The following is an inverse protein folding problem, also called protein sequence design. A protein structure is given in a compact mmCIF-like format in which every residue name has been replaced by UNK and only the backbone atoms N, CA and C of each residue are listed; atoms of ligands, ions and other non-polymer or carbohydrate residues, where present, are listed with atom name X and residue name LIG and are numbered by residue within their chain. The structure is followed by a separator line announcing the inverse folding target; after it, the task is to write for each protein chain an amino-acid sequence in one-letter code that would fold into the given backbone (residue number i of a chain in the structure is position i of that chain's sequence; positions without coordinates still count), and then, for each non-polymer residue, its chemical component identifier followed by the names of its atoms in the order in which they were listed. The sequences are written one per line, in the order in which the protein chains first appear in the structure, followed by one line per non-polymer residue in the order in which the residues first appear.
data_IF_009866350220
#
_entry.id   IF_009866350220
#
_cell.length_a   1.000
_cell.length_b   1.000
_cell.length_c   1.000
_cell.angle_alpha   90.00
_cell.angle_beta   90.00
_cell.angle_gamma   90.00
#
_symmetry.space_group_name_H-M   'P 1'
#
loop_
_entity.id
_entity.type
_entity.pdbx_description
1 polymer ?
#
# COMPACT_ATOMS: atom_id res chain seq x y z
N UNK A 1 20.32 -9.15 2.14
CA UNK A 1 19.84 -8.42 3.35
C UNK A 1 18.74 -8.61 3.90
N UNK A 2 18.70 -8.52 5.45
CA UNK A 2 17.78 -8.47 6.66
C UNK A 2 16.56 -7.34 6.22
N UNK A 3 15.35 -7.45 6.92
CA UNK A 3 14.79 -6.14 7.48
C UNK A 3 15.19 -5.51 8.38
N UNK A 4 15.70 -4.37 8.80
CA UNK A 4 16.16 -3.10 10.02
C UNK A 4 15.54 -3.40 11.31
N UNK A 5 15.91 -3.45 12.42
CA UNK A 5 15.03 -4.07 13.13
C UNK A 5 13.93 -2.88 14.17
N UNK A 6 14.43 -1.54 13.41
CA UNK A 6 13.05 0.11 13.89
C UNK A 6 13.69 0.59 12.76
N UNK A 7 12.42 1.02 12.53
CA UNK A 7 12.30 2.44 11.62
C UNK A 7 11.93 4.20 12.50
N UNK A 8 11.80 5.00 11.16
CA UNK A 8 11.03 6.43 12.11
C UNK A 8 9.73 6.05 12.46
N UNK A 9 8.98 5.86 13.42
CA UNK A 9 7.51 6.05 13.51
C UNK A 9 6.81 7.03 13.02
N UNK A 10 7.57 7.96 12.83
CA UNK A 10 6.47 9.54 11.78
C UNK A 10 7.59 10.15 10.42
N UNK A 11 7.30 9.76 9.60
CA UNK A 11 7.77 10.56 7.85
C UNK A 11 7.31 11.57 7.20
N UNK A 12 7.70 12.61 6.88
CA UNK A 12 7.06 13.38 6.08
C UNK A 12 5.67 12.86 4.65
N UNK A 13 4.69 13.82 5.63
CA UNK A 13 3.49 13.20 4.67
C UNK A 13 3.84 13.47 3.12
N UNK A 14 4.71 14.55 2.68
CA UNK A 14 4.76 14.62 1.22
C UNK A 14 5.77 14.01 0.77
N UNK A 15 5.84 13.56 -0.60
CA UNK A 15 6.69 12.71 -1.51
C UNK A 15 8.04 13.38 -1.64
N UNK A 16 8.47 14.81 -1.62
CA UNK A 16 9.68 15.41 -1.70
C UNK A 16 10.29 15.04 -0.40
N UNK A 17 9.79 15.39 0.43
CA UNK A 17 10.46 15.22 2.17
C UNK A 17 10.44 14.11 2.46
N UNK A 18 9.99 12.73 1.67
CA UNK A 18 9.77 11.98 2.48
C UNK A 18 10.78 10.49 1.24
N UNK A 19 11.21 11.20 0.68
CA UNK A 19 12.32 10.50 -0.31
C UNK A 19 13.42 11.08 0.44
N UNK A 20 13.49 12.62 0.57
CA UNK A 20 14.82 13.23 1.25
C UNK A 20 14.92 12.71 2.62
N UNK A 21 14.14 12.06 3.09
CA UNK A 21 13.94 11.60 4.33
C UNK A 21 14.49 9.83 4.68
N UNK A 22 14.60 9.21 3.32
CA UNK A 22 14.62 7.83 2.55
C UNK A 22 16.38 7.43 2.26
N UNK A 23 16.63 6.36 2.12
CA UNK A 23 17.67 5.91 1.34
C UNK A 23 17.33 5.18 0.68
N UNK A 24 15.87 5.31 -0.37
CA UNK A 24 15.40 4.08 -0.97
C UNK A 24 15.99 4.12 -2.25
N UNK A 25 15.94 2.73 -2.60
CA UNK A 25 16.43 2.11 -3.60
C UNK A 25 15.22 1.41 -4.42
N UNK A 26 15.67 1.25 -5.74
CA UNK A 26 14.75 0.42 -6.24
C UNK A 26 15.36 -1.31 -6.56
N UNK A 27 15.55 -1.78 -5.54
CA UNK A 27 16.23 -2.97 -5.51
C UNK A 27 15.76 -4.03 -5.37
N UNK A 28 15.88 -5.05 -6.04
CA UNK A 28 15.37 -5.98 -6.26
C UNK A 28 15.00 -7.15 -5.17
N UNK A 29 14.03 -7.34 -4.76
CA UNK A 29 13.94 -8.34 -3.77
C UNK A 29 12.69 -9.21 -3.88
N UNK A 30 13.41 -10.59 -3.69
CA UNK A 30 12.78 -11.74 -4.45
C UNK A 30 10.97 -11.75 -3.29
N UNK A 31 10.17 -12.38 -4.03
CA UNK A 31 8.99 -12.77 -3.20
C UNK A 31 9.18 -13.69 -2.07
N UNK A 32 10.04 -14.62 -1.79
CA UNK A 32 10.51 -15.57 -0.97
C UNK A 32 10.89 -14.92 0.15
N UNK A 33 11.31 -14.26 0.07
CA UNK A 33 12.08 -12.94 1.07
C UNK A 33 10.97 -12.38 1.66
N UNK A 34 9.97 -11.78 1.27
CA UNK A 34 9.06 -11.13 1.67
C UNK A 34 7.70 -11.77 2.50
N UNK A 35 6.83 -13.09 1.75
CA UNK A 35 5.93 -14.24 2.15
C UNK A 35 7.15 -14.76 3.59
N UNK A 36 8.28 -14.57 3.62
CA UNK A 36 8.71 -15.39 5.18
C UNK A 36 8.90 -14.78 6.15
N UNK A 37 8.29 -13.59 6.05
CA UNK A 37 7.63 -12.41 7.53
C UNK A 37 6.75 -13.19 8.20
N UNK A 38 6.66 -13.14 9.42
CA UNK A 38 5.69 -14.41 10.20
C UNK A 38 4.58 -13.29 10.21
N UNK A 39 3.43 -12.78 9.71
CA UNK A 39 2.28 -12.33 10.05
C UNK A 39 0.93 -12.84 10.25
N UNK A 40 0.94 -14.24 9.36
CA UNK A 40 -0.15 -14.96 9.35
C UNK A 40 -0.40 -16.03 10.88
N UNK A 41 -0.38 -15.15 11.84
CA UNK A 41 -0.20 -16.06 12.99
C UNK A 41 -2.09 -15.95 13.41
N UNK A 42 -1.91 -17.13 14.40
CA UNK A 42 -3.46 -17.32 14.46
C UNK A 42 -3.77 -15.96 15.48
N UNK A 43 -2.81 -14.87 16.27
CA UNK A 43 -3.59 -13.80 16.57
C UNK A 43 -3.96 -13.23 15.85
N UNK A 44 -3.74 -12.77 14.45
CA UNK A 44 -4.24 -11.66 13.40
C UNK A 44 -5.08 -12.16 12.29
N UNK A 45 -4.96 -13.78 12.31
CA UNK A 45 -5.50 -14.96 11.40
C UNK A 45 -7.09 -14.13 10.64
N UNK A 46 -7.54 -13.34 12.13
CA UNK A 46 -8.91 -13.16 11.94
C UNK A 46 -9.65 -12.22 11.11
N UNK A 47 -8.12 -10.76 10.99
CA UNK A 47 -8.32 -9.96 10.19
C UNK A 47 -8.39 -10.31 8.80
N UNK A 48 -7.58 -11.40 8.61
CA UNK A 48 -7.27 -11.90 7.09
C UNK A 48 -8.63 -12.71 6.39
N UNK A 49 -9.20 -13.46 7.55
CA UNK A 49 -11.14 -14.13 7.62
C UNK A 49 -11.90 -13.29 6.84
N UNK A 50 -11.92 -11.74 7.57
CA UNK A 50 -12.89 -11.14 8.01
C UNK A 50 -12.45 -9.74 6.54
N UNK A 51 -11.58 -9.32 6.20
CA UNK A 51 -11.26 -9.11 4.62
C UNK A 51 -11.89 -9.91 4.09
N UNK A 52 -11.34 -11.73 3.60
CA UNK A 52 -11.47 -12.41 2.60
C UNK A 52 -13.31 -12.42 2.37
N UNK A 53 -13.70 -12.44 3.75
CA UNK A 53 -15.39 -12.87 3.86
C UNK A 53 -16.01 -11.34 2.93
N UNK A 54 -15.68 -10.64 3.53
CA UNK A 54 -16.36 -8.79 2.76
C UNK A 54 -15.88 -8.77 1.39
N UNK A 55 -14.65 -8.34 1.03
CA UNK A 55 -13.86 -8.02 0.14
C UNK A 55 -14.59 -8.70 -1.30
N UNK A 56 -14.87 -8.07 -2.88
CA UNK A 56 -14.37 -9.02 -3.26
C UNK A 56 -13.42 -9.47 -4.16
N UNK A 57 -13.33 -10.55 -4.83
CA UNK A 57 -12.40 -11.47 -5.20
C UNK A 57 -10.97 -10.43 -5.42
N UNK A 58 -11.06 -9.46 -6.38
CA UNK A 58 -9.74 -8.69 -6.98
C UNK A 58 -9.58 -7.48 -6.05
N UNK A 59 -10.14 -7.07 -5.12
CA UNK A 59 -10.27 -5.92 -3.90
C UNK A 59 -9.77 -6.96 -2.50
N UNK A 60 -9.58 -8.19 -2.69
CA UNK A 60 -8.44 -8.55 -1.28
C UNK A 60 -7.68 -8.89 -2.16
N UNK A 61 -7.50 -9.35 -3.47
CA UNK A 61 -6.36 -9.92 -3.92
C UNK A 61 -5.53 -8.44 -3.76
N UNK A 62 -5.99 -7.05 -4.19
CA UNK A 62 -5.37 -5.75 -3.75
C UNK A 62 -4.89 -5.59 -2.50
N UNK A 63 -5.48 -5.81 -1.56
CA UNK A 63 -4.84 -6.01 -0.14
C UNK A 63 -4.07 -6.03 0.72
N UNK A 64 -4.18 -7.57 -0.16
CA UNK A 64 -2.50 -8.37 -0.07
C UNK A 64 -1.36 -8.11 -1.02
N UNK A 65 -1.95 -7.73 -2.25
CA UNK A 65 -0.78 -7.02 -2.71
C UNK A 65 0.14 -5.52 -1.99
N UNK A 66 -0.63 -4.74 -1.79
CA UNK A 66 -0.65 -3.71 -1.02
C UNK A 66 0.80 -3.92 0.48
N UNK A 67 0.24 -4.96 0.88
CA UNK A 67 1.36 -5.48 1.93
C UNK A 67 2.52 -5.75 1.60
N UNK A 68 2.42 -6.85 0.55
CA UNK A 68 3.67 -6.86 0.30
C UNK A 68 4.66 -6.04 -0.79
N UNK A 69 3.88 -4.72 -1.23
CA UNK A 69 4.52 -3.93 -1.74
C UNK A 69 5.28 -2.65 -0.25
N UNK A 70 4.47 -3.00 0.70
CA UNK A 70 4.94 -2.16 2.07
C UNK A 70 6.14 -2.93 2.72
N UNK A 71 6.24 -4.06 2.42
CA UNK A 71 6.89 -4.95 2.93
C UNK A 71 8.47 -4.50 1.94
N UNK A 72 8.46 -4.21 0.89
CA UNK A 72 9.16 -4.42 -0.22
C UNK A 72 9.55 -3.46 0.22
N UNK A 73 9.16 -2.29 0.59
CA UNK A 73 9.55 -0.58 0.81
C UNK A 73 10.81 -0.55 1.95
N UNK A 74 10.04 -1.14 2.68
CA UNK A 74 10.89 -1.30 4.54
C UNK A 74 11.75 -1.85 3.92
N UNK A 75 11.99 -3.07 3.36
CA UNK A 75 13.39 -3.85 2.77
C UNK A 75 14.64 -2.79 2.06
N UNK A 76 13.72 -1.93 1.17
CA UNK A 76 15.07 -1.07 0.33
C UNK A 76 15.27 0.36 0.57
N UNK A 77 15.19 1.08 1.92
CA UNK A 77 16.00 1.62 2.41
C UNK A 77 15.08 2.81 3.16
N UNK A 78 13.49 2.57 3.66
CA UNK A 78 12.84 3.27 4.40
C UNK A 78 13.13 4.03 5.31
N UNK A 79 12.92 5.13 5.77
CA UNK A 79 13.62 6.27 6.63
C UNK A 79 13.36 4.84 8.11
N UNK A 80 15.22 5.48 9.10
CA UNK A 80 15.29 5.10 9.89
C UNK A 80 16.52 5.84 10.77
N UNK A 81 16.15 5.64 11.78
CA UNK A 81 17.34 6.39 12.67
C UNK A 81 17.73 8.03 12.99
N UNK A 82 16.78 8.56 12.15
CA UNK A 82 16.35 10.27 12.07
C UNK A 82 16.70 10.31 13.70
N UNK A 83 17.41 11.60 13.84
CA UNK A 83 17.64 12.13 14.91
C UNK A 83 16.57 12.60 15.65
N UNK A 84 16.16 12.56 16.68
CA UNK A 84 14.57 13.19 17.29
C UNK A 84 13.19 12.50 17.34
N UNK A 85 13.59 11.30 15.86
CA UNK A 85 12.12 11.11 15.84
C UNK A 85 12.15 9.30 16.12
N UNK A 86 10.95 9.16 16.96
CA UNK A 86 10.57 8.43 17.63
C UNK A 86 10.94 6.74 17.05
N UNK A 87 10.88 5.91 17.63
CA UNK A 87 11.78 4.57 16.68
C UNK A 87 10.46 3.52 16.54
N UNK A 88 10.29 3.05 15.85
CA UNK A 88 9.18 1.84 15.73
C UNK A 88 9.83 0.52 15.51
N UNK A 89 9.15 -0.79 16.15
CA UNK A 89 9.98 -2.01 15.77
C UNK A 89 9.29 -2.77 14.74
N UNK A 90 10.45 -3.53 13.83
CA UNK A 90 10.15 -4.48 12.63
C UNK A 90 8.69 -4.71 12.71
N UNK A 91 8.41 -5.54 13.85
CA UNK A 91 7.27 -6.36 14.42
C UNK A 91 6.34 -5.77 14.48
N UNK A 92 5.99 -5.13 15.30
CA UNK A 92 5.11 -3.58 15.40
C UNK A 92 4.58 -3.26 14.14
N UNK A 93 5.43 -2.80 13.59
CA UNK A 93 5.16 -2.10 12.29
C UNK A 93 4.63 -3.15 11.39
N UNK A 94 5.09 -3.89 10.91
CA UNK A 94 5.23 -4.94 9.95
C UNK A 94 3.25 -5.86 10.76
N UNK A 95 3.01 -5.85 12.06
CA UNK A 95 1.44 -6.29 12.28
C UNK A 95 0.82 -4.95 12.04
N UNK A 96 0.86 -3.69 11.78
CA UNK A 96 -0.06 -2.73 11.96
C UNK A 96 -0.21 -2.33 10.69
N UNK A 97 0.39 -2.61 9.67
CA UNK A 97 0.69 -2.97 8.54
C UNK A 97 -0.41 -3.65 8.00
N UNK A 98 -0.06 -5.12 8.62
CA UNK A 98 -1.25 -6.43 7.93
C UNK A 98 -2.22 -6.59 8.07
N UNK A 99 -2.57 -5.70 9.79
CA UNK A 99 -4.19 -4.76 9.48
C UNK A 99 -4.60 -3.89 9.13
N UNK A 100 -3.92 -2.70 8.46
CA UNK A 100 -4.11 -1.55 7.84
C UNK A 100 -4.32 -1.73 6.49
N UNK A 101 -3.74 -2.71 6.15
CA UNK A 101 -3.66 -3.29 4.10
C UNK A 101 -5.07 -3.94 4.42
N UNK A 102 -5.46 -5.16 5.17
CA UNK A 102 -6.23 -5.99 4.95
C UNK A 102 -7.59 -5.58 4.98
N UNK A 103 -7.83 -4.38 5.85
CA UNK A 103 -9.22 -3.72 6.28
C UNK A 103 -8.92 -2.04 5.81
N UNK A 104 -8.25 -1.52 4.83
CA UNK A 104 -8.45 -0.01 4.17
C UNK A 104 -9.36 0.02 3.49
N UNK A 105 -9.87 -1.14 2.41
CA UNK A 105 -10.82 -1.27 1.63
C UNK A 105 -12.46 -1.60 1.65
N UNK A 106 -12.49 -2.20 2.98
CA UNK A 106 -13.84 -2.86 3.66
C UNK A 106 -15.00 -1.82 2.73
N UNK A 107 -14.86 -0.73 2.98
CA UNK A 107 -15.85 0.39 2.87
C UNK A 107 -15.89 0.23 0.82
N UNK A 108 -15.43 -0.52 0.16
CA UNK A 108 -15.51 -1.03 -1.19
C UNK A 108 -16.44 -1.96 -1.01
N UNK A 109 -16.55 -3.13 -0.15
CA UNK A 109 -17.57 -3.97 -0.07
C UNK A 109 -18.90 -3.95 -0.79
N UNK A 110 -19.87 -4.71 -1.24
CA UNK A 110 -21.38 -4.82 -1.61
C UNK A 110 -21.94 -5.53 -0.38
N UNK A 111 -21.37 -6.23 0.05
CA UNK A 111 -21.92 -7.20 1.32
C UNK A 111 -22.92 -6.86 2.14
N UNK A 112 -23.55 -7.65 2.48
CA UNK A 112 -25.04 -6.92 3.37
C UNK A 112 -24.57 -6.10 4.84
N UNK A 113 -23.48 -7.11 5.19
CA UNK A 113 -23.19 -6.76 6.48
C UNK A 113 -22.44 -5.14 6.56
N UNK A 114 -21.64 -5.12 5.30
CA UNK A 114 -21.22 -3.39 5.03
C UNK A 114 -22.27 -2.44 4.64
N UNK A 115 -23.11 -2.66 3.62
CA UNK A 115 -24.31 -2.04 3.51
C UNK A 115 -25.07 -1.43 4.77
N UNK A 116 -25.43 -2.87 5.26
CA UNK A 116 -26.18 -2.07 6.64
C UNK A 116 -25.55 -1.60 8.25
N UNK A 117 -24.38 -1.51 7.64
CA UNK A 117 -23.61 -0.94 8.80
C UNK A 117 -23.92 0.68 8.98
N UNK A 118 -24.08 1.26 10.42
CA UNK A 118 -24.66 2.62 10.85
C UNK A 118 -23.98 3.46 10.04
N UNK A 119 -22.67 3.12 9.81
CA UNK A 119 -21.58 4.60 9.06
C UNK A 119 -21.64 4.27 7.62
N UNK A 120 -22.36 3.46 6.82
CA UNK A 120 -22.41 3.32 5.62
C UNK A 120 -22.67 4.72 4.15
N UNK A 121 -23.30 5.44 5.04
CA UNK A 121 -23.71 6.81 4.44
C UNK A 121 -22.65 8.03 4.34
N UNK A 122 -21.34 7.15 5.32
CA UNK A 122 -20.30 7.97 5.46
C UNK A 122 -19.08 8.22 4.12
N UNK A 123 -17.99 8.34 3.60
CA UNK A 123 -17.14 8.40 2.79
C UNK A 123 -16.65 6.39 3.09
N UNK A 124 -16.37 6.25 2.19
CA UNK A 124 -15.92 4.83 2.42
C UNK A 124 -14.19 4.46 3.10
N UNK A 125 -13.96 5.33 3.23
CA UNK A 125 -12.76 5.69 3.87
C UNK A 125 -13.04 5.53 5.66
N UNK A 126 -13.90 6.73 5.82
CA UNK A 126 -14.73 6.59 7.46
C UNK A 126 -14.95 5.22 7.16
N UNK A 127 -16.19 4.41 6.79
CA UNK A 127 -16.82 3.51 6.96
C UNK A 127 -15.85 2.62 7.05
N UNK A 128 -14.99 2.38 6.09
CA UNK A 128 -14.35 0.93 6.91
C UNK A 128 -13.32 1.42 7.86
N UNK A 129 -12.59 2.25 8.18
CA UNK A 129 -12.15 2.47 9.54
C UNK A 129 -12.85 2.12 10.53
N UNK A 130 -14.17 2.68 10.69
CA UNK A 130 -15.01 2.39 11.80
C UNK A 130 -15.15 0.96 11.72
N UNK A 131 -15.72 0.03 11.03
CA UNK A 131 -15.57 -1.17 10.54
C UNK A 131 -14.19 -1.89 11.06
N UNK A 132 -13.15 -1.67 10.93
CA UNK A 132 -11.87 -1.84 10.97
C UNK A 132 -11.91 -1.65 12.40
N UNK A 133 -12.10 -0.78 13.42
CA UNK A 133 -12.57 -0.26 14.58
C UNK A 133 -13.43 -1.29 15.51
N UNK A 134 -13.90 -1.87 15.15
CA UNK A 134 -15.51 -2.90 15.28
C UNK A 134 -14.36 -4.30 15.58
N UNK A 135 -14.06 -4.36 14.66
CA UNK A 135 -13.52 -5.25 14.33
C UNK A 135 -12.18 -5.99 14.75
N UNK A 136 -11.22 -5.34 15.03
CA UNK A 136 -9.90 -5.11 15.92
C UNK A 136 -10.03 -4.94 17.44
N UNK A 137 -11.26 -4.40 17.70
CA UNK A 137 -12.01 -4.16 18.99
C UNK A 137 -12.25 -5.71 19.73
N UNK A 138 -12.98 -6.60 18.79
CA UNK A 138 -13.39 -7.87 19.25
C UNK A 138 -12.44 -9.11 18.93
N UNK A 139 -11.93 -8.72 17.68
CA UNK A 139 -11.13 -9.92 17.41
C UNK A 139 -9.99 -9.66 17.61
N UNK A 140 -9.01 -8.62 18.09
CA UNK A 140 -7.30 -8.43 18.29
C UNK A 140 -7.20 -7.82 19.36
N UNK A 141 -7.91 -7.91 20.48
CA UNK A 141 -7.86 -7.46 22.02
C UNK A 141 -6.61 -7.21 22.59
N UNK A 142 -5.55 -7.96 22.53
CA UNK A 142 -4.11 -8.19 22.53
C UNK A 142 -3.71 -6.64 22.26
N UNK A 143 -3.95 -5.61 21.00
CA UNK A 143 -3.86 -4.33 20.25
C UNK A 143 -4.56 -3.89 21.44
N UNK A 144 -3.38 -2.53 21.89
CA UNK A 144 -3.79 -1.32 22.95
C UNK A 144 -4.31 -0.61 21.89
N UNK A 145 -4.24 0.64 22.66
CA UNK A 145 -4.97 1.82 22.09
C UNK A 145 -4.54 2.63 21.09
N UNK A 146 -3.19 2.64 21.17
CA UNK A 146 -1.84 3.21 20.35
C UNK A 146 -1.93 3.17 18.99
N UNK A 147 -2.02 1.25 19.24
CA UNK A 147 -1.95 0.68 18.26
C UNK A 147 -3.06 0.47 16.77
N UNK A 148 -4.36 0.57 17.98
CA UNK A 148 -5.79 0.11 16.51
C UNK A 148 -5.90 1.85 16.23
N UNK A 149 -5.40 2.98 17.30
CA UNK A 149 -5.91 4.34 16.95
C UNK A 149 -4.99 4.61 15.17
N UNK A 150 -3.44 3.95 15.24
CA UNK A 150 -2.66 4.29 14.16
C UNK A 150 -3.47 3.42 13.25
N UNK A 151 -3.70 2.15 12.86
CA UNK A 151 -4.52 1.12 12.38
C UNK A 151 -5.46 1.89 11.32
N UNK A 152 -6.56 2.51 12.71
CA UNK A 152 -7.83 3.19 11.77
C UNK A 152 -7.29 4.60 11.63
N UNK A 153 -6.67 5.09 11.98
CA UNK A 153 -6.29 6.65 11.05
C UNK A 153 -5.65 6.09 9.64
N UNK A 154 -5.00 5.35 9.80
CA UNK A 154 -3.72 4.47 8.47
C UNK A 154 -5.15 4.24 7.63
N UNK A 155 -6.22 3.81 7.73
CA UNK A 155 -7.28 3.64 7.15
C UNK A 155 -7.64 4.61 6.54
N UNK A 156 -8.31 5.66 7.47
CA UNK A 156 -9.19 6.80 7.50
C UNK A 156 -8.58 7.92 6.00
N UNK A 157 -6.99 7.72 6.35
CA UNK A 157 -6.15 9.14 5.95
C UNK A 157 -5.36 8.10 4.55
N UNK A 158 -5.74 6.92 4.08
CA UNK A 158 -5.13 6.68 2.90
C UNK A 158 -4.97 6.36 1.19
N UNK A 159 -6.28 7.46 1.15
CA UNK A 159 -6.85 8.18 0.03
C UNK A 159 -6.14 9.74 0.06
N UNK A 160 -6.04 10.27 1.10
CA UNK A 160 -5.75 11.87 0.95
C UNK A 160 -4.30 12.36 0.70
N UNK A 161 -4.03 13.02 -0.53
CA UNK A 161 -2.61 13.90 -0.53
C UNK A 161 -2.36 14.97 0.42
N UNK A 162 -1.55 14.95 1.29
CA UNK A 162 -1.12 15.95 1.85
C UNK A 162 0.05 16.26 1.42
N UNK A 163 0.34 17.97 1.53
CA UNK A 163 1.08 18.82 1.26
C UNK A 163 2.13 18.93 2.01
N UNK A 164 1.76 18.95 3.15
CA UNK A 164 3.07 19.34 4.21
C UNK A 164 2.40 18.37 5.62
N UNK A 165 3.38 18.08 6.47
CA UNK A 165 3.09 17.75 8.00
C UNK A 165 3.69 16.35 8.34
N UNK A 166 3.29 15.55 8.81
CA UNK A 166 3.71 14.39 9.04
C UNK A 166 2.73 13.22 9.26
N UNK A 167 3.16 12.13 8.89
CA UNK A 167 2.06 10.56 9.09
C UNK A 167 2.79 9.62 9.36
N UNK A 168 2.34 8.98 10.47
CA UNK A 168 2.71 7.50 11.00
C UNK A 168 3.62 6.74 9.32
N UNK A 169 4.39 6.10 10.31
CA UNK A 169 5.34 4.88 9.01
C UNK A 169 3.56 3.83 8.64
N UNK A 170 2.77 3.71 9.19
CA UNK A 170 1.79 2.55 8.77
C UNK A 170 1.13 3.28 7.64
N UNK A 171 0.86 4.83 7.56
CA UNK A 171 -0.04 5.57 6.94
C UNK A 171 0.43 5.57 5.74
N UNK A 172 1.73 6.26 6.06
CA UNK A 172 2.81 6.48 4.65
C UNK A 172 2.67 5.18 3.72
N UNK A 173 3.27 4.04 4.32
CA UNK A 173 3.23 2.77 3.45
C UNK A 173 2.02 1.99 3.18
N UNK A 174 1.16 2.46 3.56
CA UNK A 174 -0.26 1.85 3.32
C UNK A 174 -0.74 3.06 1.81
N UNK A 175 -0.87 4.42 2.33
CA UNK A 175 -1.15 5.28 1.27
C UNK A 175 -0.32 5.08 0.04
N UNK A 176 1.27 4.78 0.16
CA UNK A 176 2.06 4.14 -1.06
C UNK A 176 1.90 3.22 -1.65
N UNK A 177 1.69 2.44 -0.94
CA UNK A 177 1.19 0.60 -1.64
C UNK A 177 -0.28 0.38 -2.12
N UNK A 178 -1.01 1.47 -1.68
CA UNK A 178 -2.35 1.05 -1.95
C UNK A 178 -2.66 1.75 -3.43
N UNK A 179 -2.05 3.37 -3.96
CA UNK A 179 -1.78 4.48 -4.81
C UNK A 179 -0.98 3.49 -6.18
N UNK A 180 -0.08 3.09 -5.59
CA UNK A 180 0.84 2.52 -6.21
C UNK A 180 0.13 1.05 -6.90
N UNK A 181 -0.54 0.05 -6.29
CA UNK A 181 -1.34 -1.10 -6.96
C UNK A 181 -2.36 -0.30 -8.06
N UNK A 182 -2.79 0.60 -8.01
CA UNK A 182 -4.07 1.40 -8.57
C UNK A 182 -3.41 2.01 -9.76
N UNK A 183 -2.18 2.84 -9.57
CA UNK A 183 -1.39 2.91 -11.02
C UNK A 183 -0.19 2.45 -11.67
N UNK A 184 0.44 1.99 -10.59
CA UNK A 184 2.12 1.55 -11.44
C UNK A 184 2.62 2.62 -11.29
N UNK A 185 3.93 2.09 -11.64
CA UNK A 185 4.89 3.06 -12.30
C UNK A 185 4.87 4.55 -12.67
N UNK A 186 2.99 4.70 -13.63
CA UNK A 186 2.94 6.29 -13.83
C UNK A 186 1.85 6.54 -12.96
N UNK A 187 1.50 6.19 -12.01
CA UNK A 187 0.67 6.75 -11.10
C UNK A 187 1.19 8.19 -10.60
N UNK A 188 0.28 9.12 -10.71
CA UNK A 188 0.87 10.66 -9.83
C UNK A 188 0.71 10.53 -8.39
N UNK A 189 -0.31 9.45 -7.49
CA UNK A 189 -0.03 8.61 -6.29
C UNK A 189 -0.05 9.92 -5.41
N UNK A 190 1.30 9.89 -4.26
CA UNK A 190 0.99 10.89 -3.15
C UNK A 190 2.02 12.33 -3.95
N UNK A 191 1.95 13.24 -4.04
CA UNK A 191 2.59 14.16 -4.49
C UNK A 191 3.74 14.18 -4.60
N UNK A 192 4.42 14.37 -5.74
CA UNK A 192 5.60 14.88 -6.00
C UNK A 192 6.77 13.58 -5.64
N UNK A 193 6.22 11.92 -5.71
CA UNK A 193 5.97 10.59 -5.06
C UNK A 193 6.60 10.33 -6.41
N UNK A 194 8.19 10.00 -7.08
CA UNK A 194 8.48 9.29 -8.96
C UNK A 194 8.63 7.70 -7.90
N UNK A 195 7.33 6.83 -8.44
CA UNK A 195 6.86 5.17 -7.67
C UNK A 195 8.34 4.08 -8.66
N UNK A 196 9.10 5.24 -9.27
CA UNK A 196 9.83 3.90 -10.60
C UNK A 196 11.53 4.31 -9.36
N UNK A 197 11.25 5.11 -8.28
CA UNK A 197 12.49 4.52 -7.21
C UNK A 197 12.11 4.19 -6.14
N UNK A 198 10.79 4.06 -5.88
CA UNK A 198 10.74 2.99 -5.01
C UNK A 198 10.40 1.13 -5.24
N UNK A 199 9.86 0.99 -6.09
CA UNK A 199 10.36 -0.85 -6.45
C UNK A 199 10.98 -0.87 -7.42
N UNK A 200 11.96 -2.31 -7.23
CA UNK A 200 12.31 -2.64 -8.59
C UNK A 200 11.00 -3.50 -9.54
N UNK A 201 11.18 -4.03 -10.50
CA UNK A 201 10.00 -3.95 -11.34
C UNK A 201 10.10 -5.92 -11.31
N UNK A 202 11.04 -6.86 -11.02
CA UNK A 202 10.61 -7.86 -10.79
C UNK A 202 10.40 -8.33 -9.56
N UNK A 203 10.57 -7.59 -8.73
CA UNK A 203 9.50 -7.38 -6.83
C UNK A 203 7.93 -7.50 -7.28
N UNK A 204 7.92 -6.44 -8.02
CA UNK A 204 6.46 -6.75 -8.66
C UNK A 204 5.99 -7.58 -9.57
N UNK A 205 6.75 -7.77 -10.32
CA UNK A 205 6.20 -8.81 -11.13
C UNK A 205 6.12 -10.56 -10.25
N UNK A 206 7.03 -10.43 -9.38
CA UNK A 206 6.95 -11.88 -8.39
C UNK A 206 5.30 -11.55 -7.75
N UNK A 207 5.35 -10.72 -7.16
CA UNK A 207 4.29 -10.00 -6.23
C UNK A 207 3.18 -10.35 -7.24
N UNK A 208 2.52 -9.58 -8.60
CA UNK A 208 1.52 -9.79 -8.91
C UNK A 208 1.17 -11.30 -9.35
N UNK A 209 2.78 -12.17 -9.64
CA UNK A 209 2.27 -13.58 -9.70
C UNK A 209 1.64 -14.47 -9.26
N UNK A 210 2.23 -13.99 -7.47
CA UNK A 210 1.72 -14.39 -6.31
C UNK A 210 0.11 -13.97 -6.21
N UNK A 211 -0.19 -13.18 -6.48
CA UNK A 211 -1.55 -12.52 -5.94
C UNK A 211 -2.35 -11.49 -7.25
N UNK A 212 -2.39 -12.52 -8.41
CA UNK A 212 -3.10 -11.58 -9.63
C UNK A 212 -3.66 -10.71 -9.78
N UNK A 213 -3.92 -9.35 -10.32
CA UNK A 213 -4.61 -8.21 -10.18
C UNK A 213 -6.42 -8.86 -10.94
N UNK A 214 -6.40 -9.47 -11.59
CA UNK A 214 -7.55 -10.36 -12.24
C UNK A 214 -8.63 -9.48 -12.51
N UNK A 215 -9.34 -9.54 -12.14
CA UNK A 215 -11.05 -8.37 -12.23
C UNK A 215 -10.80 -7.45 -11.21
N UNK A 216 -9.78 -7.07 -10.30
CA UNK A 216 -9.79 -5.60 -9.69
C UNK A 216 -9.57 -4.58 -9.91
N UNK A 217 -9.60 -4.19 -10.92
CA UNK A 217 -9.79 -2.57 -12.01
C UNK A 217 -11.29 -2.61 -12.01
N UNK A 218 -11.77 -3.47 -12.48
CA UNK A 218 -13.17 -3.31 -12.85
C UNK A 218 -13.80 -3.27 -11.76
N UNK A 219 -13.46 -3.79 -10.79
CA UNK A 219 -14.31 -3.98 -9.32
C UNK A 219 -14.17 -2.65 -8.23
N UNK A 220 -12.81 -2.08 -8.41
CA UNK A 220 -12.41 -0.85 -7.89
C UNK A 220 -13.03 0.67 -8.46
N UNK A 221 -13.02 0.29 -9.89
CA UNK A 221 -14.06 1.07 -10.62
C UNK A 221 -15.06 1.24 -10.38
N UNK A 222 -15.71 0.22 -9.97
CA UNK A 222 -17.22 -0.22 -9.64
C UNK A 222 -17.62 0.82 -8.46
N UNK A 223 -16.88 0.51 -7.73
CA UNK A 223 -16.51 0.71 -6.33
C UNK A 223 -16.58 2.41 -5.95
N UNK A 224 -15.45 3.32 -6.87
CA UNK A 224 -15.95 4.05 -7.22
C UNK A 224 -16.60 4.95 -7.79
N UNK A 225 -17.22 4.48 -8.77
CA UNK A 225 -18.19 5.34 -9.58
C UNK A 225 -19.57 5.36 -8.24
N UNK A 226 -19.54 4.19 -7.94
CA UNK A 226 -20.96 4.14 -6.62
C UNK A 226 -20.29 4.94 -5.62
N UNK A 227 -19.21 5.03 -5.12
CA UNK A 227 -19.00 5.75 -3.79
C UNK A 227 -19.16 7.62 -4.47
N UNK A 228 -18.59 7.99 -5.29
CA UNK A 228 -18.91 9.52 -5.97
C UNK A 228 -19.69 9.54 -6.27
N UNK A 229 -21.15 8.46 -7.11
CA UNK A 229 -22.47 8.76 -7.06
C UNK A 229 -23.32 8.97 -5.72
N UNK A 230 -23.09 7.92 -5.23
CA UNK A 230 -24.05 7.97 -3.65
C UNK A 230 -23.38 8.91 -2.88
N UNK A 231 -22.07 9.17 -2.69
CA UNK A 231 -21.70 9.85 -1.95
C UNK A 231 -20.76 11.00 -2.35
N UNK A 232 -21.59 12.35 -3.45
CA UNK A 232 -20.65 13.31 -4.01
C UNK A 232 -20.04 13.93 -2.84
N UNK A 233 -19.86 13.88 -1.81
CA UNK A 233 -19.35 14.56 -0.91
C UNK A 233 -17.99 13.39 -0.06
N UNK A 234 -17.77 12.47 -0.68
CA UNK A 234 -16.79 11.47 0.02
C UNK A 234 -15.54 11.74 -0.59
N UNK A 235 -14.93 11.99 0.71
CA UNK A 235 -13.23 11.81 0.70
C UNK A 235 -12.35 12.13 -0.63
N UNK A 236 -13.05 11.09 -1.15
CA UNK A 236 -12.33 10.84 -2.13
C UNK A 236 -12.45 11.51 -3.32
N UNK A 237 -13.47 12.35 -3.34
CA UNK A 237 -13.72 13.51 -4.34
C UNK A 237 -13.14 14.62 -4.48
N UNK A 238 -11.95 15.02 -3.09
CA UNK A 238 -11.19 15.87 -2.64
C UNK A 238 -9.45 15.57 -3.13
N UNK A 239 -9.51 14.17 -4.50
CA UNK A 239 -8.79 14.07 -5.02
C UNK A 239 -8.23 15.31 -6.22
N UNK A 240 -6.98 15.15 -6.37
CA UNK A 240 -6.48 16.53 -7.43
C UNK A 240 -7.52 15.76 -8.66
N UNK A 241 -7.96 16.60 -9.11
CA UNK A 241 -9.00 16.32 -10.21
C UNK A 241 -10.15 15.19 -10.11
N UNK A 242 -10.81 15.80 -8.84
CA UNK A 242 -11.74 15.49 -8.62
C UNK A 242 -12.28 13.47 -8.86
N UNK A 243 -12.89 12.92 -9.07
CA UNK A 243 -13.58 11.80 -10.03
C UNK A 243 -12.72 11.23 -11.14
N UNK A 244 -12.50 12.13 -12.20
CA UNK A 244 -11.69 12.20 -13.09
C UNK A 244 -10.11 11.89 -12.90
N UNK A 245 -9.90 13.00 -12.17
CA UNK A 245 -8.65 12.97 -11.56
C UNK A 245 -7.90 11.43 -10.87
N UNK A 246 -9.04 10.47 -10.02
CA UNK A 246 -9.01 9.72 -9.35
C UNK A 246 -8.91 8.54 -10.34
N UNK A 247 -10.04 8.54 -10.89
CA UNK A 247 -9.70 7.07 -12.17
C UNK A 247 -9.13 7.28 -12.78
N UNK A 248 -8.43 8.17 -13.45
CA UNK A 248 -7.33 8.12 -14.23
C UNK A 248 -6.02 7.89 -13.94
N UNK A 249 -5.85 7.53 -12.70
CA UNK A 249 -4.55 6.66 -12.13
C UNK A 249 -5.26 5.13 -12.20
N UNK A 250 -6.31 4.79 -12.55
CA UNK A 250 -6.74 3.92 -12.73
C UNK A 250 -5.91 2.98 -14.07
N UNK A 251 -4.87 2.05 -13.24
CA UNK A 251 -3.95 1.10 -14.52
C UNK A 251 -4.43 -0.41 -14.93
N UNK A 252 -5.09 -0.26 -15.85
CA UNK A 252 -5.57 -1.36 -16.78
C UNK A 252 -4.54 -2.65 -16.90
N UNK A 253 -4.78 -3.81 -16.68
CA UNK A 253 -3.32 -4.80 -16.37
C UNK A 253 -2.71 -4.85 -15.69
N UNK A 254 -1.18 -5.65 -16.19
CA UNK A 254 0.12 -5.55 -15.35
C UNK A 254 0.67 -4.94 -15.25
N UNK A 255 1.32 -3.99 -13.87
CA UNK A 255 1.73 -2.92 -13.37
C UNK A 255 3.33 -2.50 -13.94
N UNK A 256 4.05 -3.87 -13.88
CA UNK A 256 5.02 -3.89 -15.07
C UNK A 256 4.48 -4.57 -16.63
N UNK A 257 4.64 -3.44 -17.51
CA UNK A 257 4.11 -3.61 -18.88
C UNK A 257 5.50 -4.73 -19.78
N UNK A 258 4.62 -6.12 -20.20
CA UNK A 258 5.80 -6.59 -20.60
C UNK A 258 6.59 -6.25 -21.89
N UNK A 259 6.66 -4.97 -22.27
CA UNK A 259 7.62 -4.64 -23.43
C UNK A 259 8.74 -3.95 -22.37
N UNK A 260 8.57 -4.29 -21.11
CA UNK A 260 9.59 -3.64 -20.48
C UNK A 260 10.79 -4.85 -19.72
N UNK A 261 9.96 -6.08 -19.62
CA UNK A 261 10.43 -7.10 -20.00
C UNK A 261 11.80 -7.16 -20.63
N UNK A 262 11.94 -7.47 -22.06
CA UNK A 262 12.28 -7.79 -23.07
C UNK A 262 13.83 -6.99 -22.61
N UNK A 263 13.87 -5.17 -22.47
CA UNK A 263 14.97 -4.55 -22.14
C UNK A 263 16.00 -4.81 -21.34
N UNK A 264 15.66 -5.78 -19.94
CA UNK A 264 16.61 -5.74 -19.12
C UNK A 264 17.85 -7.27 -19.52
N UNK A 265 17.57 -7.43 -20.31
CA UNK A 265 18.02 -8.65 -21.43
C UNK A 265 18.91 -8.40 -21.89
N UNK A 266 19.27 -7.56 -22.47
CA UNK A 266 20.41 -6.70 -23.35
C UNK A 266 20.78 -5.91 -23.12
N UNK A 267 20.43 -4.81 -21.89
CA UNK A 267 21.11 -4.10 -21.21
C UNK A 267 22.49 -4.22 -20.40
N UNK A 268 22.35 -5.35 -19.98
CA UNK A 268 23.36 -6.24 -18.74
C UNK A 268 24.54 -6.65 -19.88
N UNK A 269 24.49 -6.93 -20.80
CA UNK A 269 25.58 -7.53 -21.86
C UNK A 269 26.66 -6.33 -22.56
N UNK A 270 25.91 -5.46 -22.58
CA UNK A 270 26.90 -3.77 -23.38
C UNK A 270 27.93 -3.41 -22.14
N UNK A 271 28.02 -3.74 -21.21
CA UNK A 271 29.26 -3.15 -20.21
C UNK A 271 30.15 -3.95 -19.75
N UNK A 272 30.63 -4.77 -20.40
CA UNK A 272 31.89 -6.01 -20.48
C UNK A 272 32.30 -6.17 -21.78
N UNK A 273 33.79 -6.06 -22.25
CA UNK A 273 34.63 -5.54 -23.17
C UNK A 273 34.06 -4.02 -24.04
N UNK A 274 34.89 -3.29 -23.21
CA UNK A 274 36.17 -2.25 -24.01
C UNK A 274 36.75 -1.59 -22.76
N UNK A 275 37.83 -2.55 -22.66
CA UNK A 275 39.35 -2.00 -22.23
C UNK A 275 40.11 -3.80 -22.71
N UNK A 276 41.06 -3.46 -23.28
CA UNK A 276 41.86 -3.84 -23.96
C UNK A 276 42.31 -4.03 -25.64
N UNK A 277 42.68 -3.19 -26.02
CA UNK A 277 44.23 -3.30 -27.04
C UNK A 277 45.03 -2.05 -26.96
N UNK A 278 45.81 -1.54 -26.48
CA UNK A 278 46.98 -0.84 -26.69
C UNK A 278 47.67 -1.27 -27.86
N UNK A 279 48.03 -0.50 -29.05
CA UNK A 279 49.25 -0.66 -29.49
C UNK A 279 49.05 0.98 -29.84
#
# INVERSE_FOLDING_TARGET
MTFPSAFDAFVPSNGPEFLAASTIQPTYVPFTTLSAVPIDTAAHAASFAYAKKLSPPGVFLHVVRCFYFALALLYTGFPSGTPGVPQIGFEELSMRLYHTTLLHDLGWSNSTEVLNHPAHAMTFELHGGFMAYEHLHTAAPDLDADQVGDIVQSIVLHTLQWSSGNSSATQILMSVSALFDIGGYNGTGIAGLDYKRLWHPKTIEEIEKAYPRGEFYHQALAAVDREFTQKPNCLASHFPGGLEGFTNEFRVGPIVPEDSRARNVRGLKALQFRDSEQE
#
